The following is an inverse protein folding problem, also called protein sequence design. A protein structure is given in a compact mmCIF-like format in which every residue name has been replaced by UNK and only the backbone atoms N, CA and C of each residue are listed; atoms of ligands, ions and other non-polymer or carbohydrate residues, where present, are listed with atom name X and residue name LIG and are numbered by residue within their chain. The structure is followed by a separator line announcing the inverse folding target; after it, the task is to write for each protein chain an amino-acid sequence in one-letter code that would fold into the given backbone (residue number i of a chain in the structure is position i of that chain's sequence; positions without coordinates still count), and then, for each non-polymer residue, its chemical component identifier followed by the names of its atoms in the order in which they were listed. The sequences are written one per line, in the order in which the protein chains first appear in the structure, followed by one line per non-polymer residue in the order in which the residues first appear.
data_IF_219472377051
#
_entry.id   IF_219472377051
#
_cell.length_a   1.000
_cell.length_b   1.000
_cell.length_c   1.000
_cell.angle_alpha   90.00
_cell.angle_beta   90.00
_cell.angle_gamma   90.00
#
_symmetry.space_group_name_H-M   'P 1'
#
loop_
_entity.id
_entity.type
_entity.pdbx_description
1 polymer ?
#
# COMPACT_ATOMS: atom_id res chain seq x y z
N UNK A 1 -2.30 -2.22 29.72
CA UNK A 1 -1.72 -2.75 28.19
C UNK A 1 -1.96 -1.71 27.42
N UNK A 2 -1.61 -0.61 27.27
CA UNK A 2 -1.53 0.29 26.20
C UNK A 2 -2.28 0.06 24.98
N UNK A 3 -3.12 -0.27 24.24
CA UNK A 3 -3.89 -0.52 23.03
C UNK A 3 -2.99 0.77 21.78
N UNK A 4 -2.05 0.20 20.99
CA UNK A 4 -1.33 0.78 20.49
C UNK A 4 -2.07 1.18 18.91
N UNK A 5 -2.47 2.49 19.03
CA UNK A 5 -3.16 2.47 17.73
C UNK A 5 -2.43 2.59 16.21
N UNK A 6 -2.66 2.06 15.28
CA UNK A 6 -1.47 1.49 14.19
C UNK A 6 -1.95 3.03 13.27
N UNK A 7 -3.59 2.72 13.03
CA UNK A 7 -3.77 3.88 11.82
C UNK A 7 -5.10 4.94 12.50
N UNK A 8 -5.40 6.07 12.71
CA UNK A 8 -5.79 6.98 12.94
C UNK A 8 -6.43 7.92 11.51
N UNK A 9 -7.47 7.97 11.96
CA UNK A 9 -8.18 8.85 10.54
C UNK A 9 -9.25 9.98 10.88
N UNK A 10 -9.24 10.86 11.15
CA UNK A 10 -9.70 12.38 11.10
C UNK A 10 -10.45 12.97 10.45
N UNK A 11 -11.83 13.05 10.89
CA UNK A 11 -12.82 14.57 9.84
C UNK A 11 -12.42 14.27 8.39
N UNK A 12 -11.64 13.41 7.39
CA UNK A 12 -11.81 13.23 6.23
C UNK A 12 -13.01 13.57 5.61
N UNK A 13 -13.12 14.47 4.67
CA UNK A 13 -14.09 14.81 3.66
C UNK A 13 -13.46 14.46 2.06
N UNK A 14 -14.14 14.05 1.48
CA UNK A 14 -13.64 13.82 -0.06
C UNK A 14 -14.68 14.17 -1.13
N UNK A 15 -14.52 15.78 -2.03
CA UNK A 15 -16.27 15.55 -3.15
C UNK A 15 -15.55 14.76 -4.42
N UNK A 16 -16.19 14.68 -5.47
CA UNK A 16 -16.12 14.90 -6.57
C UNK A 16 -17.17 15.21 -7.53
N UNK A 17 -16.57 16.95 -7.94
CA UNK A 17 -17.47 17.48 -8.80
C UNK A 17 -19.08 17.88 -8.27
N UNK A 18 -18.82 18.34 -6.84
CA UNK A 18 -19.67 18.59 -5.98
C UNK A 18 -20.51 17.29 -5.15
N UNK A 19 -20.32 16.08 -5.63
CA UNK A 19 -20.83 15.02 -5.00
C UNK A 19 -20.08 14.74 -3.39
N UNK A 20 -20.27 15.12 -2.23
CA UNK A 20 -19.98 14.38 -1.02
C UNK A 20 -19.64 13.02 -1.50
N UNK A 21 -18.19 12.67 -1.34
CA UNK A 21 -17.94 10.58 -1.45
C UNK A 21 -17.48 10.52 -0.23
N UNK A 22 -17.21 11.35 1.16
CA UNK A 22 -16.76 11.24 3.05
C UNK A 22 -17.05 12.37 3.05
N UNK A 23 -17.64 12.53 4.24
CA UNK A 23 -18.24 13.53 4.90
C UNK A 23 -18.03 13.38 6.32
N UNK A 24 -16.66 13.87 6.93
CA UNK A 24 -16.77 13.83 7.96
C UNK A 24 -15.62 12.51 8.74
N UNK A 25 -15.55 11.49 7.83
CA UNK A 25 -15.10 9.98 8.43
C UNK A 25 -13.96 9.95 9.74
N UNK A 26 -14.35 9.62 10.51
CA UNK A 26 -13.11 9.48 11.32
C UNK A 26 -13.40 7.62 11.83
N UNK A 27 -12.24 7.43 12.47
CA UNK A 27 -11.70 5.70 13.04
C UNK A 27 -10.57 6.05 13.62
N UNK A 28 -10.19 4.76 14.14
CA UNK A 28 -9.28 4.27 14.37
C UNK A 28 -9.18 2.75 14.41
N UNK A 29 -7.65 2.08 14.05
CA UNK A 29 -7.45 0.77 14.01
C UNK A 29 -6.30 0.52 14.75
N UNK A 30 -6.19 -0.59 15.74
CA UNK A 30 -5.33 -0.95 16.54
C UNK A 30 -4.78 -1.71 16.04
N UNK A 31 -3.13 -2.04 16.38
CA UNK A 31 -2.36 -3.17 16.07
C UNK A 31 -2.65 -4.35 16.10
N UNK A 32 -2.65 -5.46 14.99
CA UNK A 32 -2.91 -6.41 15.03
C UNK A 32 -4.18 -6.63 14.73
N UNK A 33 -5.13 -5.45 14.64
CA UNK A 33 -7.09 -5.65 14.54
C UNK A 33 -7.41 -5.98 12.95
N UNK A 34 -8.40 -6.76 13.31
CA UNK A 34 -8.99 -7.24 11.95
C UNK A 34 -10.08 -6.31 11.52
N UNK A 35 -9.87 -4.90 10.93
CA UNK A 35 -10.97 -4.27 11.11
C UNK A 35 -12.05 -4.34 9.09
N UNK A 36 -13.45 -3.96 9.63
CA UNK A 36 -14.42 -3.94 8.29
C UNK A 36 -14.88 -2.50 8.26
N UNK A 37 -15.00 -2.11 7.00
CA UNK A 37 -15.77 -1.60 6.42
C UNK A 37 -16.89 -1.70 6.21
N UNK A 38 -18.31 -1.44 6.30
CA UNK A 38 -19.52 -2.20 5.46
C UNK A 38 -20.49 -1.25 5.28
N UNK A 39 -20.96 -1.41 4.82
CA UNK A 39 -22.14 -0.38 3.45
C UNK A 39 -22.94 -0.46 2.21
N UNK A 40 -23.67 0.06 1.28
CA UNK A 40 -23.92 -0.18 0.27
C UNK A 40 -23.21 0.12 -0.49
N UNK A 41 -23.26 -0.11 -1.75
CA UNK A 41 -22.77 0.62 -3.07
C UNK A 41 -22.64 2.13 -3.18
N UNK A 42 -21.82 2.64 -3.19
CA UNK A 42 -21.64 4.18 -3.08
C UNK A 42 -21.01 5.07 -1.85
N UNK A 43 -21.16 4.24 -0.69
CA UNK A 43 -21.28 4.50 0.83
C UNK A 43 -19.67 4.79 0.95
N UNK A 44 -18.66 5.40 0.23
CA UNK A 44 -17.64 5.74 0.02
C UNK A 44 -16.15 5.07 0.61
N UNK A 45 -16.93 3.89 0.72
CA UNK A 45 -16.01 2.69 1.24
C UNK A 45 -14.58 2.51 0.46
N UNK A 46 -14.71 2.76 -1.35
CA UNK A 46 -13.41 2.48 -1.75
C UNK A 46 -12.76 3.55 -1.27
N UNK A 47 -13.70 4.74 -1.68
CA UNK A 47 -13.13 6.27 -1.46
C UNK A 47 -12.39 6.55 -0.02
N UNK A 48 -12.14 6.16 0.75
CA UNK A 48 -11.76 5.88 2.16
C UNK A 48 -10.36 5.11 1.76
N UNK A 49 -10.63 3.79 1.48
CA UNK A 49 -9.03 3.05 1.20
C UNK A 49 -8.11 3.57 0.05
N UNK A 50 -8.81 4.42 -0.72
CA UNK A 50 -8.25 5.52 -1.89
C UNK A 50 -7.53 6.37 -1.31
N UNK A 51 -8.26 7.11 0.11
CA UNK A 51 -7.59 8.31 0.74
C UNK A 51 -6.24 7.59 1.57
N UNK A 52 -6.49 6.31 2.08
CA UNK A 52 -5.34 5.76 2.97
C UNK A 52 -4.44 5.62 2.03
N UNK A 53 -4.52 4.72 0.95
CA UNK A 53 -3.40 4.41 -0.13
C UNK A 53 -2.80 5.71 -0.63
N UNK A 54 -3.10 6.88 -0.59
CA UNK A 54 -2.92 8.47 -1.18
C UNK A 54 -3.05 8.15 -2.68
N UNK A 55 -4.02 7.21 -3.32
CA UNK A 55 -4.54 7.79 -4.68
C UNK A 55 -5.84 8.45 -4.67
N UNK A 56 -6.36 8.94 -3.44
CA UNK A 56 -7.17 10.30 -3.37
C UNK A 56 -6.55 11.22 -2.20
N UNK A 57 -6.52 12.44 -2.70
CA UNK A 57 -6.70 13.51 -1.35
C UNK A 57 -7.76 14.12 -1.06
N UNK A 58 -7.61 13.58 0.49
CA UNK A 58 -8.76 14.42 1.09
C UNK A 58 -9.05 15.79 1.04
N UNK A 59 -9.43 16.52 0.93
CA UNK A 59 -10.14 18.30 1.25
C UNK A 59 -9.43 18.62 2.41
N UNK A 60 -10.12 17.84 3.19
CA UNK A 60 -10.07 17.82 4.94
C UNK A 60 -9.44 16.70 5.53
N UNK A 61 -9.13 16.77 6.80
CA UNK A 61 -9.13 16.23 7.79
C UNK A 61 -7.56 15.33 7.81
N UNK A 62 -7.10 14.48 8.52
CA UNK A 62 -5.58 13.25 8.76
C UNK A 62 -6.13 12.31 8.53
N UNK A 63 -4.95 11.38 8.44
CA UNK A 63 -4.30 10.12 8.17
C UNK A 63 -3.12 9.85 8.65
N UNK A 64 -3.43 9.28 10.00
CA UNK A 64 -1.85 9.32 10.78
C UNK A 64 -1.93 7.86 10.91
N UNK A 65 -0.58 6.96 9.96
CA UNK A 65 -0.41 5.70 10.47
C UNK A 65 1.23 5.66 11.37
N UNK A 66 1.34 5.21 12.23
CA UNK A 66 2.12 4.70 13.33
C UNK A 66 2.67 5.96 13.92
N UNK A 67 2.07 6.73 14.24
CA UNK A 67 2.21 8.36 14.48
C UNK A 67 2.68 9.34 13.32
N UNK A 68 2.73 8.80 12.11
CA UNK A 68 3.14 9.84 10.94
C UNK A 68 1.86 10.27 10.11
N UNK A 69 2.02 11.08 9.76
CA UNK A 69 0.43 12.15 9.29
C UNK A 69 0.97 11.77 7.62
N UNK A 70 0.44 10.29 6.96
CA UNK A 70 0.63 9.76 5.43
C UNK A 70 0.43 10.82 4.65
N UNK A 71 -0.60 12.03 4.96
CA UNK A 71 -1.46 12.79 3.66
C UNK A 71 -0.31 13.99 3.18
N UNK A 72 0.81 14.18 3.84
CA UNK A 72 2.17 15.09 3.67
C UNK A 72 3.10 14.00 2.96
N UNK A 73 2.77 12.64 2.60
CA UNK A 73 3.65 11.91 2.11
C UNK A 73 3.38 12.22 0.58
N UNK A 74 4.76 11.32 -0.10
CA UNK A 74 4.36 11.45 -1.61
C UNK A 74 3.61 9.69 -1.68
N UNK A 75 2.48 9.74 -2.50
CA UNK A 75 1.94 8.54 -2.57
C UNK A 75 3.11 7.37 -2.64
N UNK A 76 3.88 6.98 -3.17
CA UNK A 76 5.16 5.79 -3.27
C UNK A 76 5.56 5.72 -1.85
N UNK A 77 6.01 6.27 -1.28
CA UNK A 77 6.65 6.62 0.22
C UNK A 77 5.03 5.69 1.12
N UNK A 78 4.26 6.17 0.92
CA UNK A 78 2.99 5.28 1.85
C UNK A 78 2.99 3.63 1.60
N UNK A 79 3.56 2.97 0.37
CA UNK A 79 3.57 1.55 0.50
C UNK A 79 5.16 1.22 1.33
N UNK A 80 6.42 2.04 1.40
CA UNK A 80 7.65 1.80 1.94
C UNK A 80 7.17 1.99 3.66
N UNK A 81 6.14 2.23 4.01
CA UNK A 81 5.40 2.44 5.53
C UNK A 81 4.37 0.93 5.52
N UNK A 82 4.70 -0.15 5.03
CA UNK A 82 3.93 -1.46 5.09
C UNK A 82 2.93 -1.17 4.76
N UNK A 83 2.26 0.01 4.28
CA UNK A 83 0.76 0.10 4.11
C UNK A 83 0.44 -0.63 2.65
N UNK A 84 -0.03 -1.89 2.45
CA UNK A 84 -0.29 -2.57 1.16
C UNK A 84 -1.74 -2.83 0.58
N UNK A 85 -2.24 -2.99 -0.61
CA UNK A 85 -3.45 -3.06 -0.89
C UNK A 85 -3.58 -3.96 -1.59
N UNK A 86 -4.41 -5.27 -1.87
CA UNK A 86 -5.11 -5.55 -2.88
C UNK A 86 -6.20 -4.98 -4.00
N UNK A 87 -6.12 -5.41 -4.75
CA UNK A 87 -6.99 -4.80 -5.97
C UNK A 87 -7.89 -5.84 -6.79
N UNK A 88 -9.01 -5.76 -7.01
CA UNK A 88 -10.12 -6.13 -6.78
C UNK A 88 -9.67 -7.05 -9.15
N UNK A 89 -9.18 -6.18 -9.60
CA UNK A 89 -8.53 -6.20 -10.70
C UNK A 89 -7.51 -6.53 -10.97
N UNK A 90 -6.88 -7.93 -10.76
CA UNK A 90 -5.06 -8.03 -10.75
C UNK A 90 -4.24 -7.51 -12.11
N UNK A 91 -3.59 -6.50 -12.21
CA UNK A 91 -2.83 -6.47 -13.50
C UNK A 91 -1.90 -6.87 -14.20
N UNK A 92 -2.03 -8.27 -14.52
CA UNK A 92 -0.59 -8.74 -14.61
C UNK A 92 0.33 -8.30 -15.96
N UNK A 93 1.39 -8.48 -16.23
CA UNK A 93 2.20 -8.20 -17.10
C UNK A 93 2.19 -9.57 -17.76
N UNK A 94 1.86 -9.96 -18.58
CA UNK A 94 1.38 -11.03 -19.49
C UNK A 94 2.33 -11.37 -20.42
N UNK A 95 3.42 -10.67 -20.62
CA UNK A 95 4.36 -11.26 -21.25
C UNK A 95 5.77 -11.36 -20.03
N UNK A 96 5.61 -11.25 -19.00
CA UNK A 96 6.13 -11.88 -17.94
C UNK A 96 6.28 -12.81 -17.32
N UNK A 97 7.16 -13.73 -16.14
CA UNK A 97 6.85 -15.05 -16.17
C UNK A 97 5.85 -14.42 -14.68
N UNK A 98 5.85 -15.49 -13.47
CA UNK A 98 4.43 -15.25 -12.38
C UNK A 98 5.63 -14.71 -11.67
N UNK A 99 7.21 -15.42 -11.42
CA UNK A 99 7.95 -14.76 -10.61
C UNK A 99 8.55 -13.36 -11.03
N UNK A 100 8.61 -13.07 -12.39
CA UNK A 100 9.20 -11.92 -12.75
C UNK A 100 7.90 -10.55 -12.16
N UNK A 101 6.47 -10.88 -12.40
CA UNK A 101 5.68 -10.52 -11.67
C UNK A 101 5.73 -10.15 -10.44
N UNK A 102 6.04 -10.96 -9.50
CA UNK A 102 6.24 -10.76 -8.01
C UNK A 102 7.63 -10.16 -7.83
N UNK A 103 8.36 -10.41 -8.52
CA UNK A 103 9.49 -9.30 -8.46
C UNK A 103 9.15 -7.57 -8.54
N UNK A 104 8.20 -7.39 -9.64
CA UNK A 104 7.97 -6.10 -9.61
C UNK A 104 7.24 -5.84 -8.52
N UNK A 105 6.61 -6.45 -8.06
CA UNK A 105 5.82 -5.90 -6.85
C UNK A 105 6.62 -5.20 -5.44
N UNK A 106 7.96 -6.40 -5.74
CA UNK A 106 9.13 -5.97 -4.63
C UNK A 106 9.85 -5.31 -5.15
N UNK A 107 9.73 -4.54 -6.12
CA UNK A 107 10.56 -3.04 -6.12
C UNK A 107 11.15 -2.23 -4.91
N UNK A 108 10.13 -1.95 -4.57
CA UNK A 108 10.24 -0.98 -3.31
C UNK A 108 11.09 -0.99 -2.25
N UNK A 109 11.63 -2.21 -2.14
CA UNK A 109 12.75 -2.95 -1.33
C UNK A 109 14.25 -3.28 -1.79
N UNK A 110 14.13 -3.10 -2.93
CA UNK A 110 15.48 -3.19 -3.36
C UNK A 110 16.02 -2.07 -3.49
N UNK A 111 17.24 -2.19 -2.74
CA UNK A 111 18.29 -1.27 -2.57
C UNK A 111 19.22 -0.67 -3.96
N UNK A 112 19.05 -1.44 -4.67
CA UNK A 112 19.97 -0.96 -5.75
C UNK A 112 19.04 -0.27 -6.33
N UNK A 113 20.07 1.42 -6.68
CA UNK A 113 19.40 2.65 -7.27
C UNK A 113 19.71 2.58 -9.16
N UNK A 114 18.87 2.83 -9.44
CA UNK A 114 18.74 3.00 -11.28
C UNK A 114 20.52 3.04 -11.73
N UNK A 115 21.24 3.57 -10.98
CA UNK A 115 22.51 3.87 -11.84
C UNK A 115 23.47 2.23 -11.27
N UNK A 116 22.77 1.68 -10.48
CA UNK A 116 23.67 0.70 -9.87
C UNK A 116 23.07 -0.92 -10.95
N UNK A 117 21.30 -0.59 -11.65
CA UNK A 117 20.77 -1.50 -12.37
C UNK A 117 21.29 -1.69 -14.23
N UNK A 118 22.16 -0.46 -14.47
CA UNK A 118 22.78 -0.26 -15.83
C UNK A 118 24.33 -1.30 -15.37
N UNK A 119 25.07 -1.94 -14.48
CA UNK A 119 26.33 -2.64 -14.33
C UNK A 119 26.06 -3.67 -13.61
N UNK A 120 25.16 -4.81 -14.39
CA UNK A 120 25.02 -6.20 -13.71
C UNK A 120 25.91 -6.98 -13.42
N UNK A 121 26.50 -6.33 -12.02
CA UNK A 121 27.76 -6.48 -11.49
C UNK A 121 27.77 -7.07 -10.06
N UNK A 122 27.92 -8.19 -9.41
CA UNK A 122 28.03 -7.96 -8.00
C UNK A 122 27.26 -7.76 -7.30
N UNK A 123 26.78 -6.71 -6.53
CA UNK A 123 25.39 -6.64 -5.27
C UNK A 123 24.20 -6.75 -5.81
N UNK A 124 24.24 -6.31 -7.57
CA UNK A 124 22.80 -6.31 -7.67
C UNK A 124 22.31 -7.85 -8.56
N UNK A 125 23.28 -8.70 -8.55
CA UNK A 125 23.24 -9.94 -9.06
C UNK A 125 22.97 -10.73 -7.78
N UNK A 126 23.61 -10.48 -6.54
CA UNK A 126 22.90 -11.37 -5.66
C UNK A 126 22.07 -11.33 -4.56
N UNK A 127 21.52 -9.61 -4.52
CA UNK A 127 20.44 -9.34 -4.37
C UNK A 127 19.36 -10.15 -5.29
N UNK A 128 19.36 -10.26 -6.47
CA UNK A 128 18.06 -10.73 -7.36
C UNK A 128 18.24 -12.26 -7.27
N UNK A 129 19.28 -12.70 -7.09
CA UNK A 129 19.14 -14.45 -6.85
C UNK A 129 18.59 -14.83 -5.17
N UNK A 130 18.93 -14.00 -4.57
CA UNK A 130 18.26 -14.03 -2.85
C UNK A 130 16.98 -13.89 -2.94
N UNK A 131 16.60 -12.71 -3.51
CA UNK A 131 14.84 -12.17 -3.92
C UNK A 131 14.26 -13.27 -4.71
N UNK A 132 14.58 -14.48 -5.85
CA UNK A 132 14.33 -15.06 -6.50
C UNK A 132 14.08 -16.26 -5.73
N UNK A 133 15.31 -16.76 -4.91
CA UNK A 133 15.29 -17.87 -4.08
C UNK A 133 13.73 -17.79 -2.87
N UNK A 134 13.62 -16.68 -2.61
CA UNK A 134 12.33 -15.47 -0.89
C UNK A 134 11.62 -16.63 -2.01
N UNK A 135 11.22 -15.81 -3.14
CA UNK A 135 9.87 -16.09 -3.41
C UNK A 135 9.73 -17.48 -4.25
N UNK A 136 10.16 -17.87 -4.90
CA UNK A 136 10.18 -19.96 -4.58
C UNK A 136 10.30 -20.31 -3.39
N UNK A 137 10.83 -20.01 -2.70
CA UNK A 137 10.25 -20.92 -1.15
C UNK A 137 8.99 -20.55 -0.74
N UNK A 138 8.55 -19.17 -0.86
CA UNK A 138 6.97 -18.70 -0.17
C UNK A 138 5.92 -19.17 -1.55
N UNK A 139 5.83 -19.65 -2.79
CA UNK A 139 5.04 -20.06 -3.60
C UNK A 139 4.93 -21.71 -3.16
N UNK A 140 6.08 -22.24 -3.12
CA UNK A 140 6.19 -23.53 -2.78
C UNK A 140 5.00 -23.84 -1.54
N UNK A 141 5.28 -22.94 -0.45
CA UNK A 141 4.48 -22.66 0.63
C UNK A 141 3.08 -22.47 0.78
N UNK A 142 3.38 -22.23 -0.11
CA UNK A 142 1.54 -21.75 -0.82
C UNK A 142 0.57 -22.72 -1.52
N UNK A 143 1.70 -24.02 -2.25
CA UNK A 143 0.93 -25.30 -3.04
C UNK A 143 0.51 -26.23 -2.06
#
# INVERSE_FOLDING_TARGET
MTEEIQLQIEDIHLSFGGLSALAGVSTSIKKGEIFAIIGPNGAGKTSLLNCINRFYNPEKGKIIFEGQNILNMKPHKVASLGIARTFQNVELFKHMTVIDNIKLGRHVHLKSGFLSGGIYYGKTRSEEIALRKEIEEKIIDLL
#
